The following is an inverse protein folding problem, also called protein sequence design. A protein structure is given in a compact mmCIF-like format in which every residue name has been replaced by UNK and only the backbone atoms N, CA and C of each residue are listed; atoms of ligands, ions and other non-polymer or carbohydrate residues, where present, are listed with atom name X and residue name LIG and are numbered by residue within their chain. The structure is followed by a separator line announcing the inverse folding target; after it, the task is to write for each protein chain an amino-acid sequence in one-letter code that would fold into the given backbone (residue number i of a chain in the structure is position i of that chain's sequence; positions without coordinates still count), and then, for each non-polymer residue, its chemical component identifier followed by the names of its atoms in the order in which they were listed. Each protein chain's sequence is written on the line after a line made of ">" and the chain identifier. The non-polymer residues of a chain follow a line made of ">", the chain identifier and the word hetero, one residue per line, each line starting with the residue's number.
data_IF_341585429711
#
_entry.id   IF_341585429711
#
_cell.length_a   1.000
_cell.length_b   1.000
_cell.length_c   1.000
_cell.angle_alpha   90.00
_cell.angle_beta   90.00
_cell.angle_gamma   90.00
#
_symmetry.space_group_name_H-M   'P 1'
#
loop_
_entity.id
_entity.type
_entity.pdbx_description
1 polymer ?
#
# COMPACT_ATOMS: atom_id res chain seq x y z
N UNK A 1 12.38 -5.86 -7.26
CA UNK A 1 11.32 -5.52 -6.74
C UNK A 1 10.40 -4.63 -5.67
N UNK A 2 11.05 -5.37 -4.50
CA UNK A 2 10.43 -4.82 -3.50
C UNK A 2 11.14 -3.53 -3.10
N UNK A 3 11.81 -3.08 -3.12
CA UNK A 3 12.66 -1.56 -2.92
C UNK A 3 12.27 -0.45 -3.94
N UNK A 4 12.01 -0.96 -4.98
CA UNK A 4 11.55 -0.08 -6.57
C UNK A 4 10.20 0.22 -6.05
N UNK A 5 9.41 -0.63 -5.45
CA UNK A 5 7.75 -0.24 -5.53
C UNK A 5 7.56 -0.07 -3.96
N UNK A 6 7.54 -1.47 -3.34
CA UNK A 6 7.34 -1.59 -2.00
C UNK A 6 7.36 0.21 -0.75
N UNK A 7 8.67 0.87 -1.10
CA UNK A 7 9.09 2.01 -1.09
C UNK A 7 7.89 3.01 -1.19
N UNK A 8 7.23 3.12 -1.99
CA UNK A 8 6.47 4.17 -2.55
C UNK A 8 5.22 4.15 -2.02
N UNK A 9 4.92 3.05 -1.55
CA UNK A 9 3.31 2.57 -0.77
C UNK A 9 3.08 3.69 0.24
N UNK A 10 3.70 3.94 0.55
CA UNK A 10 3.36 4.67 1.90
C UNK A 10 2.93 6.02 1.78
N UNK A 11 3.48 6.92 0.60
CA UNK A 11 3.36 7.84 -0.29
C UNK A 11 1.29 7.78 -0.49
N UNK A 12 1.33 6.57 -1.83
CA UNK A 12 0.01 5.69 -2.22
C UNK A 12 -0.83 6.63 -0.62
N UNK A 13 -0.41 5.81 0.12
CA UNK A 13 -1.42 5.43 1.71
C UNK A 13 -1.90 6.66 2.48
N UNK A 14 -0.92 7.27 2.69
CA UNK A 14 -1.54 8.65 2.96
C UNK A 14 -1.82 10.04 2.02
N UNK A 15 -2.08 9.62 0.54
CA UNK A 15 -2.80 10.46 -0.19
C UNK A 15 -3.99 10.96 0.13
N UNK A 16 -5.01 10.30 0.50
CA UNK A 16 -6.08 11.06 1.20
C UNK A 16 -6.58 11.94 2.44
N UNK A 17 -5.03 12.21 3.42
CA UNK A 17 -5.46 12.64 4.47
C UNK A 17 -4.07 13.16 5.01
N UNK A 18 -3.19 13.58 4.03
CA UNK A 18 -2.17 13.94 3.60
C UNK A 18 -2.21 15.81 4.19
N UNK A 19 -3.23 15.94 3.56
CA UNK A 19 -3.25 17.70 4.09
C UNK A 19 -4.15 18.04 5.37
N UNK A 20 -4.47 16.66 6.02
CA UNK A 20 -5.65 16.13 7.23
C UNK A 20 -4.63 16.48 8.41
N UNK A 21 -4.85 16.37 10.07
CA UNK A 21 -4.18 17.04 10.51
C UNK A 21 -3.81 15.47 11.34
N UNK A 22 -3.51 14.75 10.72
CA UNK A 22 -2.93 13.71 10.79
C UNK A 22 -1.39 13.59 12.06
N UNK A 23 -0.63 14.55 11.99
CA UNK A 23 0.46 14.81 12.62
C UNK A 23 1.65 13.90 11.50
N UNK A 24 2.99 14.04 12.47
CA UNK A 24 4.05 13.76 11.94
C UNK A 24 4.43 11.59 12.18
N UNK A 25 3.87 11.61 13.45
CA UNK A 25 4.08 10.16 14.37
C UNK A 25 2.91 9.59 13.57
N UNK A 26 1.85 9.91 12.98
CA UNK A 26 0.86 9.03 12.30
C UNK A 26 0.83 9.17 10.76
N UNK A 27 1.31 9.88 10.45
CA UNK A 27 2.51 9.29 8.99
C UNK A 27 2.85 8.52 8.77
N UNK A 28 4.22 8.67 9.79
CA UNK A 28 4.69 7.50 9.92
C UNK A 28 4.48 6.33 9.90
N UNK A 29 3.71 6.29 10.76
CA UNK A 29 2.55 4.71 11.23
C UNK A 29 1.93 4.51 9.88
N UNK A 30 1.47 5.31 9.25
CA UNK A 30 0.59 4.67 8.13
C UNK A 30 1.69 4.15 6.45
N UNK A 31 2.62 5.09 6.73
CA UNK A 31 3.63 5.29 6.13
C UNK A 31 4.55 3.06 6.36
N UNK A 32 4.96 2.90 7.40
CA UNK A 32 5.77 1.85 8.14
C UNK A 32 4.53 1.04 7.71
N UNK A 33 2.90 1.00 8.05
CA UNK A 33 2.26 -0.08 7.67
C UNK A 33 2.13 -0.39 6.14
N UNK A 34 2.03 0.73 5.01
CA UNK A 34 1.55 0.55 4.17
C UNK A 34 3.01 -0.51 3.35
N UNK A 35 4.23 0.17 3.96
CA UNK A 35 5.31 -0.74 3.32
C UNK A 35 5.04 -2.22 3.54
N UNK A 36 4.78 -2.73 4.80
CA UNK A 36 4.75 -3.95 5.25
C UNK A 36 3.68 -4.70 4.39
N UNK A 37 2.74 -4.01 4.29
CA UNK A 37 1.41 -4.63 3.77
C UNK A 37 2.26 -4.72 2.28
N UNK A 38 2.49 -3.84 1.65
CA UNK A 38 2.82 -3.96 0.19
C UNK A 38 4.02 -5.00 0.04
N UNK A 39 4.82 -4.99 0.80
CA UNK A 39 6.11 -5.84 0.76
C UNK A 39 5.36 -7.43 0.87
N UNK A 40 4.70 -7.43 1.60
CA UNK A 40 3.86 -9.03 1.81
C UNK A 40 3.15 -9.42 0.76
N UNK A 41 2.36 -8.23 0.21
CA UNK A 41 1.52 -8.30 -0.97
C UNK A 41 2.23 -8.67 -2.08
N UNK A 42 3.58 -8.50 -2.44
CA UNK A 42 4.75 -8.70 -3.90
C UNK A 42 5.10 -10.39 -3.53
N UNK A 43 5.00 -10.44 -2.18
CA UNK A 43 5.52 -11.97 -1.88
C UNK A 43 4.43 -12.80 -1.85
N UNK A 44 3.34 -12.69 -1.66
CA UNK A 44 2.63 -13.34 -1.22
C UNK A 44 1.40 -14.16 -2.17
N UNK A 45 0.92 -12.13 -1.82
CA UNK A 45 -0.23 -11.74 -2.94
C UNK A 45 -0.58 -12.27 -4.37
N UNK A 46 0.71 -11.62 -5.11
CA UNK A 46 0.79 -11.35 -6.17
C UNK A 46 1.28 -12.90 -6.60
N UNK A 47 1.35 -14.03 -6.35
CA UNK A 47 1.76 -15.45 -6.94
C UNK A 47 0.85 -15.93 -6.59
N UNK A 48 -0.06 -15.70 -5.32
CA UNK A 48 -1.59 -16.26 -5.01
C UNK A 48 -2.47 -16.19 -6.36
N UNK A 49 -2.61 -14.59 -7.03
CA UNK A 49 -3.23 -13.66 -7.92
C UNK A 49 -3.20 -14.88 -9.13
N UNK A 50 -1.92 -14.81 -9.66
CA UNK A 50 -1.39 -15.50 -10.48
C UNK A 50 -2.16 -16.78 -10.50
N UNK A 51 -1.44 -17.60 -9.61
CA UNK A 51 -2.04 -19.27 -9.43
C UNK A 51 -3.36 -20.02 -9.53
N UNK A 52 -4.25 -18.56 -8.37
CA UNK A 52 -5.39 -19.28 -8.04
C UNK A 52 -6.59 -18.39 -8.79
N UNK A 53 -6.29 -17.27 -8.96
CA UNK A 53 -7.18 -16.45 -9.50
C UNK A 53 -6.93 -16.10 -11.07
N UNK A 54 -5.68 -16.43 -11.68
CA UNK A 54 -5.36 -16.41 -12.89
C UNK A 54 -5.34 -14.80 -13.56
N UNK A 55 -5.22 -13.98 -12.35
CA UNK A 55 -4.84 -12.34 -12.30
C UNK A 55 -3.22 -12.01 -12.85
N UNK A 56 -2.84 -12.01 -13.63
CA UNK A 56 -1.34 -11.44 -14.13
C UNK A 56 -1.41 -9.92 -14.06
N UNK A 57 -0.40 -10.00 -12.70
CA UNK A 57 -0.10 -8.25 -12.27
C UNK A 57 1.50 -8.02 -12.72
N UNK A 58 1.73 -7.83 -13.19
CA UNK A 58 3.42 -7.72 -14.19
C UNK A 58 4.24 -7.04 -13.38
N UNK A 59 3.82 -5.55 -12.52
CA UNK A 59 4.21 -4.50 -11.92
C UNK A 59 3.85 -4.58 -10.45
N UNK A 60 2.89 -5.48 -9.99
CA UNK A 60 2.09 -5.96 -8.91
C UNK A 60 1.31 -4.21 -8.49
N UNK A 61 0.86 -3.66 -9.32
CA UNK A 61 0.21 -2.88 -9.07
C UNK A 61 -0.85 -2.69 -8.01
N UNK A 62 -1.65 -3.95 -7.44
CA UNK A 62 -2.50 -4.07 -6.68
C UNK A 62 -1.72 -3.74 -5.52
N UNK A 63 -0.69 -4.24 -5.00
CA UNK A 63 0.53 -4.38 -4.12
C UNK A 63 0.98 -2.79 -3.88
N UNK A 64 1.18 -2.10 -4.85
CA UNK A 64 1.73 -0.95 -4.56
C UNK A 64 0.46 0.67 -4.55
N UNK A 65 -0.18 0.11 -5.60
CA UNK A 65 -1.72 1.26 -5.42
C UNK A 65 -2.93 0.64 -4.62
N UNK A 66 -3.21 -0.57 -5.27
CA UNK A 66 -4.67 -1.28 -4.88
C UNK A 66 -4.83 -1.37 -3.66
N UNK A 67 -3.64 -2.02 -2.73
CA UNK A 67 -3.96 -2.15 -1.11
C UNK A 67 -3.26 -0.66 -0.47
N UNK A 68 -2.70 -0.11 -0.49
CA UNK A 68 -2.06 1.30 0.31
C UNK A 68 -2.87 2.05 -0.06
N UNK A 69 -3.67 1.95 -1.46
CA UNK A 69 -4.77 3.05 -1.36
C UNK A 69 -6.33 2.41 -1.12
N UNK A 70 -6.81 1.64 -0.95
CA UNK A 70 -7.76 1.19 0.53
C UNK A 70 -6.93 1.69 1.40
N UNK A 71 -6.29 1.68 2.27
CA UNK A 71 -5.72 1.94 3.45
C UNK A 71 -5.61 3.54 3.17
N UNK A 72 -5.52 3.93 2.93
CA UNK A 72 -6.03 5.61 2.42
C UNK A 72 -6.82 6.31 2.74
N UNK A 73 -7.97 5.50 1.63
CA UNK A 73 -9.40 5.83 1.96
C UNK A 73 -9.94 5.66 3.47
N UNK A 74 -9.21 4.40 4.06
CA UNK A 74 -9.61 4.03 5.54
C UNK A 74 -9.28 5.21 6.34
N UNK A 75 -7.78 5.69 6.05
CA UNK A 75 -7.15 6.59 6.98
C UNK A 75 -7.48 7.73 6.84
N UNK A 76 -8.57 8.49 5.88
CA UNK A 76 -9.13 9.82 5.22
C UNK A 76 -10.49 10.02 5.97
N UNK A 77 -10.97 8.93 6.09
CA UNK A 77 -12.08 8.73 7.29
C UNK A 77 -11.51 8.62 8.79
N UNK A 78 -10.62 8.06 9.20
CA UNK A 78 -10.26 8.47 10.72
C UNK A 78 -9.62 9.65 10.68
N UNK A 79 -8.69 10.45 10.20
CA UNK A 79 -7.73 11.66 10.16
C UNK A 79 -8.63 12.68 10.30
#
# INVERSE_FOLDING_TARGET
>A
VHIQNATLAGGVAVGTCADMNIGPFGAMIIGFLAGIISTLGFKFLTPIFASKLRVQDTCGVHNLHGLPGIMGGIAGIVA
#
